data_IF_809897230822
#
_entry.id   IF_809897230822
#
_cell.length_a   1.000
_cell.length_b   1.000
_cell.length_c   1.000
_cell.angle_alpha   90.00
_cell.angle_beta   90.00
_cell.angle_gamma   90.00
#
_symmetry.space_group_name_H-M   'P 1'
#
loop_
_entity.id
_entity.type
_entity.pdbx_description
1 polymer ?
#
# COMPACT_ATOMS: atom_id res chain seq x y z
N UNK A 1 -8.32 0.44 -23.81
CA UNK A 1 -6.62 1.00 -24.22
C UNK A 1 -6.67 1.35 -23.28
N UNK A 2 -4.99 0.97 -22.16
CA UNK A 2 -4.51 1.41 -20.69
C UNK A 2 -4.01 2.69 -21.71
N UNK A 3 -3.98 4.13 -21.55
CA UNK A 3 -3.08 5.32 -21.62
C UNK A 3 -2.34 5.24 -19.85
N UNK A 4 -1.23 4.49 -20.71
CA UNK A 4 -0.03 4.80 -19.52
C UNK A 4 0.51 6.44 -19.07
N UNK A 5 0.01 6.81 -17.96
CA UNK A 5 0.90 7.88 -17.35
C UNK A 5 2.44 7.44 -17.63
N UNK A 6 2.90 8.89 -18.10
CA UNK A 6 4.16 8.72 -17.85
C UNK A 6 4.90 7.86 -16.40
N UNK A 7 5.70 6.85 -16.74
CA UNK A 7 6.10 6.61 -15.04
C UNK A 7 7.62 6.39 -14.84
N UNK A 8 7.82 7.70 -13.75
CA UNK A 8 9.43 8.38 -13.91
C UNK A 8 9.66 7.39 -12.90
N UNK A 9 11.07 7.26 -12.91
CA UNK A 9 11.91 6.19 -11.90
C UNK A 9 12.59 7.48 -11.15
N UNK A 10 12.91 7.75 -9.76
CA UNK A 10 13.27 8.57 -9.22
C UNK A 10 14.25 7.70 -8.05
N UNK A 11 14.94 8.12 -7.40
CA UNK A 11 16.08 8.03 -6.37
C UNK A 11 16.00 8.65 -5.09
N UNK A 12 15.20 8.81 -4.19
CA UNK A 12 15.26 9.14 -2.81
C UNK A 12 16.09 9.07 -1.71
N UNK A 13 16.91 10.03 -0.74
CA UNK A 13 17.38 9.27 0.02
C UNK A 13 17.10 8.82 1.30
N UNK A 14 17.64 7.45 1.44
CA UNK A 14 16.80 6.76 2.81
C UNK A 14 17.97 6.78 3.80
N UNK A 15 17.59 6.15 4.95
CA UNK A 15 18.72 5.70 5.85
C UNK A 15 20.02 5.10 5.89
N UNK A 16 19.77 4.31 5.11
CA UNK A 16 20.71 3.29 4.58
C UNK A 16 21.00 3.16 2.85
N UNK A 17 20.98 4.26 2.38
CA UNK A 17 20.84 4.68 0.90
C UNK A 17 20.08 5.39 -0.22
N UNK A 18 20.09 4.80 -1.06
CA UNK A 18 18.97 5.44 -2.31
C UNK A 18 17.98 4.40 -2.16
N UNK A 19 16.74 4.83 -2.29
CA UNK A 19 15.43 3.98 -2.12
C UNK A 19 14.89 4.05 -3.80
N UNK A 20 14.68 3.46 -4.59
CA UNK A 20 14.27 3.43 -5.90
C UNK A 20 13.02 3.87 -5.62
N UNK A 21 12.32 4.83 -6.25
CA UNK A 21 10.69 5.05 -6.87
C UNK A 21 10.29 5.37 -7.62
N UNK A 22 8.88 4.71 -8.28
CA UNK A 22 8.38 4.84 -9.62
C UNK A 22 6.85 5.58 -9.08
N UNK A 23 7.45 7.39 -10.13
CA UNK A 23 6.54 8.17 -9.82
C UNK A 23 5.76 8.02 -11.12
N UNK A 24 4.25 8.10 -10.84
CA UNK A 24 3.45 7.96 -12.23
C UNK A 24 2.42 9.53 -11.46
N UNK A 25 2.47 10.00 -12.78
CA UNK A 25 1.39 11.63 -12.79
C UNK A 25 0.00 11.26 -13.61
N UNK A 26 -0.76 12.04 -12.91
CA UNK A 26 -2.15 11.69 -13.58
C UNK A 26 -2.30 12.97 -14.80
N UNK A 27 -2.86 12.74 -15.80
CA UNK A 27 -3.28 13.23 -16.92
C UNK A 27 -3.62 14.89 -16.96
N UNK A 28 -4.19 15.09 -15.67
CA UNK A 28 -4.96 16.53 -15.50
C UNK A 28 -4.69 16.93 -14.68
N UNK A 29 -5.10 18.18 -13.79
CA UNK A 29 -4.82 18.50 -12.95
C UNK A 29 -4.21 17.77 -11.45
N UNK A 30 -3.44 17.82 -10.51
CA UNK A 30 -3.04 17.10 -9.43
C UNK A 30 -4.16 17.94 -8.24
N UNK A 31 -4.97 16.93 -8.00
CA UNK A 31 -5.53 17.07 -6.46
C UNK A 31 -5.08 16.59 -5.28
N UNK A 32 -3.71 15.67 -5.21
CA UNK A 32 -3.76 14.97 -4.51
C UNK A 32 -1.84 14.31 -4.63
N UNK A 33 -1.52 13.29 -3.41
CA UNK A 33 -0.28 12.59 -3.93
C UNK A 33 -0.60 11.38 -2.77
N UNK A 34 -0.19 10.32 -3.35
CA UNK A 34 -0.34 8.74 -3.00
C UNK A 34 0.95 7.91 -2.75
N UNK A 35 1.20 7.15 -1.65
CA UNK A 35 2.07 6.54 -1.33
C UNK A 35 1.96 4.72 -1.55
N UNK A 36 1.80 3.44 -2.21
CA UNK A 36 1.70 2.35 -2.63
C UNK A 36 2.85 1.84 -2.54
N UNK A 37 2.90 0.97 -1.44
CA UNK A 37 3.56 -0.27 -0.97
C UNK A 37 3.17 -1.66 -1.23
N UNK A 38 4.26 -2.51 -1.80
CA UNK A 38 4.34 -3.65 -2.72
C UNK A 38 4.39 -4.71 -1.85
N UNK A 39 4.28 -5.87 -2.25
CA UNK A 39 4.10 -7.28 -1.65
C UNK A 39 5.55 -7.58 -1.06
N UNK A 40 5.95 -9.11 -0.71
CA UNK A 40 6.96 -9.45 -0.01
C UNK A 40 8.03 -9.25 -1.11
N UNK A 41 9.25 -8.48 -1.13
CA UNK A 41 10.31 -8.60 -1.97
C UNK A 41 10.38 -9.81 -2.67
N UNK A 42 11.26 -10.51 -0.84
CA UNK A 42 11.78 -11.74 -1.40
C UNK A 42 10.86 -13.17 -1.74
N UNK A 43 9.58 -12.65 -2.12
CA UNK A 43 8.48 -13.31 -3.04
C UNK A 43 8.49 -13.02 -4.02
N UNK A 44 9.01 -12.25 -4.75
CA UNK A 44 8.72 -11.95 -6.38
C UNK A 44 7.80 -10.72 -5.82
N UNK A 45 7.76 -9.72 -4.90
CA UNK A 45 7.08 -8.46 -5.12
C UNK A 45 7.63 -7.52 -5.57
N UNK A 46 7.18 -6.67 -6.56
CA UNK A 46 7.30 -5.29 -6.71
C UNK A 46 6.06 -4.41 -7.04
N UNK A 47 6.65 -2.71 -7.08
CA UNK A 47 5.86 -2.14 -7.12
C UNK A 47 4.87 -2.22 -8.39
N UNK A 48 5.45 -2.83 -9.41
CA UNK A 48 4.58 -3.22 -10.68
C UNK A 48 3.41 -4.43 -10.64
N UNK A 49 3.29 -5.34 -9.49
CA UNK A 49 2.88 -6.73 -8.83
C UNK A 49 1.40 -6.01 -9.20
N UNK A 50 0.56 -6.89 -9.75
CA UNK A 50 -1.06 -6.04 -10.54
C UNK A 50 -1.87 -5.55 -9.50
N UNK A 51 -1.64 -5.75 -7.75
CA UNK A 51 -2.66 -5.18 -7.33
C UNK A 51 -1.61 -3.60 -6.68
N UNK A 52 -0.49 -3.39 -6.47
CA UNK A 52 0.08 -1.85 -6.09
C UNK A 52 -0.56 -1.60 -7.29
N UNK A 53 -0.05 -1.73 -8.99
CA UNK A 53 -0.40 -1.27 -9.83
C UNK A 53 -2.03 -0.81 -10.15
N UNK A 54 -2.63 -1.42 -9.70
CA UNK A 54 -4.38 -1.26 -9.64
C UNK A 54 -4.47 0.27 -8.81
N UNK A 55 -3.63 -0.46 -7.25
CA UNK A 55 -3.85 0.55 -6.54
C UNK A 55 -3.53 2.37 -6.89
N UNK A 56 -2.17 2.27 -7.86
CA UNK A 56 -1.62 3.57 -8.16
C UNK A 56 -2.75 3.82 -9.38
N UNK A 57 -3.37 2.95 -10.54
CA UNK A 57 -3.90 3.31 -11.23
C UNK A 57 -5.44 4.09 -10.39
N UNK A 58 -5.74 3.65 -9.55
CA UNK A 58 -6.98 4.39 -8.70
C UNK A 58 -7.00 5.35 -8.33
N UNK A 59 -5.72 6.06 -7.99
CA UNK A 59 -5.13 6.90 -7.12
C UNK A 59 -4.98 8.51 -8.30
N UNK A 60 -4.34 7.56 -9.41
CA UNK A 60 -4.44 8.49 -11.13
C UNK A 60 -5.47 9.01 -11.11
N UNK A 61 -6.61 8.15 -11.53
CA UNK A 61 -7.78 8.57 -11.77
C UNK A 61 -8.54 9.82 -10.62
N UNK A 62 -8.20 9.53 -9.47
CA UNK A 62 -7.99 10.59 -8.38
C UNK A 62 -7.21 11.63 -8.63
N UNK A 63 -6.93 11.54 -9.48
CA UNK A 63 -5.88 13.16 -9.52
C UNK A 63 -3.97 13.09 -9.10
N UNK A 64 -4.35 12.08 -8.20
CA UNK A 64 -3.29 11.74 -7.58
C UNK A 64 -1.67 11.43 -8.02
N UNK A 65 -0.19 12.51 -7.90
CA UNK A 65 0.71 11.61 -8.33
C UNK A 65 0.81 10.95 -7.62
N UNK A 66 1.58 9.31 -7.93
CA UNK A 66 1.34 7.74 -7.05
C UNK A 66 3.03 7.71 -6.86
N UNK A 67 3.55 7.80 -5.73
CA UNK A 67 4.74 7.12 -5.38
C UNK A 67 4.47 5.51 -4.98
N UNK A 68 5.67 4.66 -5.98
CA UNK A 68 6.05 3.60 -5.30
C UNK A 68 7.10 3.02 -5.35
N UNK A 69 7.88 3.04 -4.12
CA UNK A 69 8.76 3.00 -3.70
C UNK A 69 8.69 1.44 -3.68
N UNK A 70 10.24 0.52 -4.43
CA UNK A 70 10.75 -0.51 -4.38
C UNK A 70 11.50 -0.06 -2.40
N UNK A 71 11.22 -1.68 -1.60
CA UNK A 71 11.41 -1.72 -0.16
C UNK A 71 13.32 -1.95 -0.99
N UNK A 72 13.62 -1.70 0.39
CA UNK A 72 15.53 -1.94 0.34
C UNK A 72 15.75 -3.56 0.39
N UNK A 73 17.06 -3.53 -0.73
CA UNK A 73 17.24 -4.80 -1.02
C UNK A 73 16.49 -5.09 -2.35
N UNK A 74 15.75 -4.40 -2.60
CA UNK A 74 15.00 -4.82 -3.53
C UNK A 74 15.01 -3.84 -5.13
N UNK A 75 14.58 -4.09 -6.23
CA UNK A 75 14.88 -3.64 -7.39
C UNK A 75 15.97 -2.96 -7.31
N UNK A 76 16.37 -1.55 -7.50
CA UNK A 76 17.85 -0.75 -7.12
C UNK A 76 17.65 0.28 -5.80
N UNK A 77 17.10 -0.40 -4.87
CA UNK A 77 17.23 0.29 -3.56
C UNK A 77 17.79 -0.52 -2.65
N UNK A 78 19.07 0.41 -1.84
CA UNK A 78 19.56 0.02 -0.96
C UNK A 78 19.59 -0.75 -0.08
N UNK A 79 20.54 -1.59 1.07
CA UNK A 79 20.12 -1.82 2.11
C UNK A 79 19.36 -3.36 1.90
N UNK A 80 18.90 -4.29 2.73
CA UNK A 80 18.60 -6.13 2.99
C UNK A 80 17.30 -5.95 3.44
N UNK A 81 16.38 -6.60 3.16
CA UNK A 81 14.81 -6.79 3.64
C UNK A 81 15.28 -6.89 5.50
N UNK A 82 14.55 -6.36 5.44
CA UNK A 82 14.28 -5.74 7.51
C UNK A 82 13.11 -6.38 7.84
N UNK A 83 12.19 -7.26 7.55
CA UNK A 83 11.06 -7.78 7.93
C UNK A 83 10.14 -6.60 8.26
N UNK A 84 10.07 -5.97 7.64
CA UNK A 84 8.99 -4.89 7.80
C UNK A 84 9.73 -3.39 9.02
N UNK A 85 10.40 -3.52 9.54
CA UNK A 85 11.37 -2.66 10.24
C UNK A 85 11.64 -1.36 9.45
N UNK A 86 12.72 -1.49 8.48
CA UNK A 86 13.53 -1.03 7.64
C UNK A 86 12.90 -0.13 6.49
N UNK A 87 11.78 -1.35 5.76
CA UNK A 87 10.89 -0.97 5.06
C UNK A 87 9.76 0.57 5.21
N UNK A 88 9.43 0.12 6.64
CA UNK A 88 8.67 0.82 7.01
C UNK A 88 9.40 2.75 7.46
N UNK A 89 10.48 2.40 7.72
CA UNK A 89 11.58 4.00 8.00
C UNK A 89 11.35 4.22 6.47
N UNK A 90 12.30 3.90 5.47
CA UNK A 90 11.98 3.96 3.91
C UNK A 90 10.50 4.42 3.31
N UNK A 91 9.96 3.76 3.84
CA UNK A 91 8.24 4.36 3.80
C UNK A 91 7.65 5.67 4.07
N UNK A 92 8.46 6.20 5.17
CA UNK A 92 8.32 7.23 5.92
C UNK A 92 9.19 8.40 5.26
N UNK A 93 10.51 8.25 5.13
CA UNK A 93 11.38 9.12 3.82
C UNK A 93 10.49 9.48 2.64
N UNK A 94 9.82 8.04 1.87
CA UNK A 94 8.95 8.43 0.93
C UNK A 94 7.74 9.50 1.09
N UNK A 95 7.18 9.33 2.52
CA UNK A 95 5.71 9.89 2.57
C UNK A 95 6.49 11.84 2.84
N UNK A 96 7.45 11.75 3.66
CA UNK A 96 7.74 13.00 4.04
C UNK A 96 8.35 13.57 2.82
N UNK A 97 9.06 12.91 1.68
CA UNK A 97 9.32 13.54 0.71
C UNK A 97 8.17 14.06 -0.30
N UNK A 98 7.60 13.31 -0.40
CA UNK A 98 6.25 13.32 -1.26
C UNK A 98 5.39 14.50 -0.93
N UNK A 99 5.08 14.59 0.85
CA UNK A 99 4.43 15.67 1.54
C UNK A 99 5.62 16.83 0.86
N UNK A 100 6.84 16.70 1.02
CA UNK A 100 7.41 17.94 1.28
C UNK A 100 7.21 18.54 -0.52
N UNK A 101 6.76 17.91 -1.56
CA UNK A 101 6.64 18.33 -3.31
C UNK A 101 4.96 18.53 -3.00
N UNK A 102 4.38 18.04 -2.40
CA UNK A 102 3.00 18.37 -2.42
C UNK A 102 2.17 18.97 -0.79
N UNK A 103 2.75 19.96 -0.40
CA UNK A 103 2.43 20.28 0.94
C UNK A 103 1.14 20.83 0.85
N UNK A 104 0.00 21.03 0.59
CA UNK A 104 -1.59 21.73 0.73
C UNK A 104 -1.99 20.73 0.38
N UNK A 105 -1.54 19.61 -0.81
CA UNK A 105 -2.45 18.92 -1.41
C UNK A 105 -2.92 17.27 -0.13
N UNK A 106 -4.19 16.81 -0.34
CA UNK A 106 -4.28 15.32 0.39
C UNK A 106 -3.72 14.31 0.56
N UNK A 107 -3.13 13.85 1.51
CA UNK A 107 -2.28 12.56 1.13
C UNK A 107 -3.47 11.02 1.08
N UNK A 108 -2.52 10.63 0.39
CA UNK A 108 -3.59 8.80 -0.01
C UNK A 108 -2.92 7.69 0.39
N UNK A 109 -2.98 6.64 1.01
CA UNK A 109 -2.35 5.25 1.17
C UNK A 109 -2.62 4.32 0.93
N UNK A 110 -1.81 3.55 -0.02
CA UNK A 110 -2.27 1.98 -0.22
C UNK A 110 -1.05 1.20 -0.19
N UNK A 111 -1.67 -0.25 0.05
CA UNK A 111 -0.57 -1.28 0.05
C UNK A 111 -1.01 -2.63 -0.14
N UNK A 112 -0.28 -3.44 -0.11
CA UNK A 112 -0.77 -5.07 -0.55
C UNK A 112 0.53 -5.55 0.13
N UNK A 113 -0.49 -6.99 0.75
CA UNK A 113 0.14 -8.17 1.84
C UNK A 113 1.21 -7.85 2.51
N UNK A 114 2.35 -7.73 2.15
CA UNK A 114 3.52 -7.57 3.29
C UNK A 114 3.82 -5.34 3.04
N UNK A 115 3.20 -5.39 1.78
CA UNK A 115 2.85 -3.60 1.71
C UNK A 115 1.92 -3.24 2.76
N UNK A 116 0.93 -3.46 2.80
CA UNK A 116 0.14 -3.36 3.50
C UNK A 116 0.31 -3.43 5.33
N UNK A 117 0.89 -4.02 5.55
CA UNK A 117 1.89 -4.16 7.13
C UNK A 117 2.69 -3.06 6.94
N UNK A 118 3.86 -2.86 6.29
CA UNK A 118 4.40 -2.30 6.09
C UNK A 118 3.85 -0.22 6.27
N UNK A 119 3.06 -0.30 5.39
CA UNK A 119 2.15 0.95 5.05
C UNK A 119 1.19 1.09 6.47
N UNK A 120 0.57 -0.02 7.21
CA UNK A 120 0.03 -0.16 8.61
C UNK A 120 0.96 0.71 9.88
N UNK A 121 2.30 0.24 9.39
CA UNK A 121 2.96 0.56 10.45
C UNK A 121 3.51 1.92 10.56
N UNK A 122 3.68 2.36 8.89
CA UNK A 122 4.15 3.70 8.50
C UNK A 122 3.21 4.83 8.74
N UNK A 123 1.68 4.49 8.60
CA UNK A 123 0.55 5.10 9.15
C UNK A 123 1.10 5.21 10.64
N UNK A 124 0.69 4.11 11.86
CA UNK A 124 0.82 4.60 13.27
C UNK A 124 1.88 5.30 13.59
N UNK A 125 2.98 5.39 12.86
CA UNK A 125 4.19 6.08 13.46
C UNK A 125 4.09 7.90 13.00
N UNK A 126 3.54 7.99 11.78
CA UNK A 126 2.55 9.58 11.52
C UNK A 126 1.93 10.45 12.54
N UNK A 127 2.02 11.57 12.45
CA UNK A 127 1.46 12.50 13.59
C UNK A 127 0.24 12.32 12.52
N UNK A 128 -0.76 12.87 13.82
CA UNK A 128 -2.38 12.57 13.60
C UNK A 128 -2.91 14.29 12.20
N UNK A 129 -2.05 14.80 11.85
CA UNK A 129 -2.21 16.16 11.03
C UNK A 129 -1.90 16.02 9.86
N UNK A 130 -0.47 14.42 9.55
CA UNK A 130 -0.38 14.33 8.90
C UNK A 130 -0.64 12.95 7.93
N UNK A 131 -1.84 12.21 8.73
CA UNK A 131 -2.34 10.99 8.25
C UNK A 131 -3.27 11.14 6.60
N UNK A 132 -2.94 9.87 6.22
CA UNK A 132 -3.63 9.65 5.24
C UNK A 132 -5.61 10.05 5.06
N UNK A 133 -5.91 11.14 3.85
CA UNK A 133 -7.10 11.20 4.04
C UNK A 133 -8.00 10.04 3.76
N UNK A 134 -7.23 9.04 3.17
CA UNK A 134 -8.38 7.66 2.71
C UNK A 134 -6.73 6.88 2.72
N UNK A 135 -6.93 5.60 3.23
CA UNK A 135 -6.08 4.32 3.02
C UNK A 135 -6.73 3.42 2.24
N UNK A 136 -5.95 2.58 1.60
CA UNK A 136 -6.89 1.41 0.86
C UNK A 136 -5.72 -0.01 1.15
N UNK A 137 -5.85 -1.00 1.89
CA UNK A 137 -4.96 -2.11 2.86
C UNK A 137 -5.66 -3.38 1.94
N UNK A 138 -5.03 -4.31 1.30
CA UNK A 138 -5.30 -5.33 0.55
C UNK A 138 -4.66 -6.08 1.22
N UNK A 139 -5.73 -7.35 1.35
CA UNK A 139 -4.28 -8.87 1.80
C UNK A 139 -3.57 -8.61 3.21
N UNK A 140 -4.01 -7.62 4.33
CA UNK A 140 -3.60 -7.35 5.17
C UNK A 140 -3.19 -8.59 5.84
N UNK A 141 -1.35 -8.79 6.54
CA UNK A 141 -0.95 -9.91 7.21
C UNK A 141 -1.48 -9.77 8.76
N UNK A 142 -1.92 -10.04 9.61
CA UNK A 142 -1.66 -9.53 11.10
C UNK A 142 -1.89 -10.56 12.06
N UNK A 143 -1.05 -11.67 11.46
CA UNK A 143 -0.81 -13.07 12.36
C UNK A 143 0.58 -13.77 11.54
N UNK A 144 0.93 -15.14 11.80
CA UNK A 144 1.99 -15.29 11.34
C UNK A 144 1.46 -16.12 10.03
N UNK A 145 2.30 -15.66 9.19
CA UNK A 145 2.04 -15.86 7.86
C UNK A 145 2.98 -17.23 7.08
N UNK A 146 2.84 -18.18 6.66
CA UNK A 146 3.57 -19.64 6.07
C UNK A 146 4.40 -20.41 7.51
N UNK A 147 3.62 -19.72 8.87
CA UNK A 147 4.40 -21.00 10.22
C UNK A 147 5.65 -20.08 10.03
N UNK A 148 6.03 -19.00 9.63
CA UNK A 148 7.56 -18.71 9.93
C UNK A 148 7.68 -16.97 10.14
N UNK A 149 6.53 -16.40 9.43
CA UNK A 149 6.63 -14.57 9.42
C UNK A 149 5.72 -14.30 10.43
N UNK A 150 5.78 -13.58 11.38
CA UNK A 150 5.23 -13.33 12.58
C UNK A 150 4.78 -11.86 12.33
N UNK A 151 3.67 -11.00 11.77
CA UNK A 151 3.09 -10.23 11.41
C UNK A 151 2.55 -9.39 13.10
N UNK A 152 2.89 -8.33 13.48
CA UNK A 152 2.79 -7.73 14.77
C UNK A 152 2.26 -6.41 14.14
N UNK A 153 0.82 -6.44 13.54
CA UNK A 153 0.36 -5.29 12.53
C UNK A 153 -0.30 -4.52 13.53
N UNK A 154 0.33 -3.12 13.57
CA UNK A 154 -0.30 -2.42 14.79
C UNK A 154 -1.93 -1.84 14.48
N UNK A 155 -2.46 -1.33 15.37
CA UNK A 155 -4.03 -0.45 15.21
C UNK A 155 -3.91 0.50 15.16
N UNK A 156 -4.67 1.13 13.69
CA UNK A 156 -4.63 2.58 12.96
C UNK A 156 -6.31 2.85 12.94
N UNK A 157 -6.32 4.03 13.16
CA UNK A 157 -8.21 4.95 12.94
C UNK A 157 -7.50 5.54 11.83
N UNK A 158 -8.85 5.72 11.11
CA UNK A 158 -9.03 6.81 9.73
C UNK A 158 -10.11 6.28 8.81
N UNK A 159 -10.18 6.56 7.74
CA UNK A 159 -10.87 6.63 6.81
C UNK A 159 -10.10 5.40 5.98
N UNK A 160 -10.60 3.86 6.70
CA UNK A 160 -9.50 3.09 5.51
C UNK A 160 -10.50 1.46 5.14
N UNK A 161 -10.18 1.44 3.91
CA UNK A 161 -11.03 0.06 3.18
C UNK A 161 -9.73 -1.08 3.32
N UNK A 162 -10.08 -2.07 4.38
CA UNK A 162 -9.76 -3.14 4.41
C UNK A 162 -10.10 -4.18 3.37
N UNK A 163 -9.20 -4.66 2.49
CA UNK A 163 -10.04 -5.72 1.39
C UNK A 163 -8.91 -7.42 1.47
N UNK A 164 -10.16 -8.02 1.23
CA UNK A 164 -9.64 -9.44 1.91
C UNK A 164 -10.28 -10.73 0.71
N UNK A 165 -9.28 -11.42 0.01
CA UNK A 165 -10.27 -12.64 -0.12
C UNK A 165 -10.49 -13.33 0.99
N UNK A 166 -11.84 -14.17 0.74
CA UNK A 166 -12.38 -15.06 1.36
C UNK A 166 -11.27 -16.51 1.08
N UNK A 167 -10.89 -16.89 -0.39
CA UNK A 167 -10.08 -18.14 -0.08
C UNK A 167 -8.43 -17.84 0.17
N UNK A 168 -8.22 -16.83 0.63
CA UNK A 168 -6.57 -16.02 0.95
C UNK A 168 -6.06 -17.23 1.79
N UNK A 169 -5.00 -17.74 1.17
CA UNK A 169 -4.45 -19.14 1.92
C UNK A 169 -3.13 -18.42 1.86
N UNK A 170 -2.52 -17.29 2.10
CA UNK A 170 -1.28 -16.72 2.59
C UNK A 170 -1.50 -15.91 3.88
N UNK A 171 -2.08 -14.74 3.94
CA UNK A 171 -2.91 -14.31 5.12
C UNK A 171 -4.24 -14.77 5.29
N UNK A 172 -4.17 -15.34 6.62
CA UNK A 172 -6.04 -15.97 6.41
C UNK A 172 -7.29 -14.88 6.72
N UNK A 173 -8.21 -14.63 6.02
CA UNK A 173 -9.68 -14.36 6.45
C UNK A 173 -10.06 -14.18 7.85
N UNK A 174 -9.38 -15.39 8.90
CA UNK A 174 -10.22 -15.44 10.01
C UNK A 174 -9.31 -14.81 10.93
N UNK A 175 -7.59 -14.61 10.37
CA UNK A 175 -6.98 -13.90 11.39
C UNK A 175 -7.11 -12.46 11.10
N UNK A 176 -7.28 -11.67 9.74
CA UNK A 176 -8.03 -10.60 10.09
C UNK A 176 -9.02 -9.78 10.18
N UNK A 177 -9.83 -11.03 10.82
CA UNK A 177 -11.50 -10.72 11.15
C UNK A 177 -11.40 -11.25 12.70
N UNK A 178 -10.10 -11.39 13.08
CA UNK A 178 -10.17 -11.53 14.79
C UNK A 178 -9.01 -10.09 15.09
N UNK A 179 -8.36 -9.64 14.08
CA UNK A 179 -7.47 -8.71 14.46
C UNK A 179 -8.68 -7.24 14.34
N UNK A 180 -9.17 -7.61 13.42
CA UNK A 180 -10.29 -6.54 13.24
C UNK A 180 -11.35 -6.28 13.81
N UNK A 181 -11.85 -7.06 14.34
CA UNK A 181 -13.32 -7.11 15.56
C UNK A 181 -13.15 -6.09 16.72
N UNK A 182 -11.64 -6.25 17.56
CA UNK A 182 -11.58 -5.31 18.70
C UNK A 182 -11.95 -4.05 18.75
N UNK A 183 -11.51 -3.52 17.26
CA UNK A 183 -11.31 -2.27 16.95
C UNK A 183 -12.49 -1.49 16.56
N UNK A 184 -13.49 -2.74 16.09
CA UNK A 184 -14.42 -2.38 14.73
C UNK A 184 -14.56 -2.27 13.23
N UNK A 185 -12.99 -2.51 12.54
CA UNK A 185 -13.44 -2.04 11.95
C UNK A 185 -14.31 -3.21 10.51
N UNK A 186 -14.27 -2.10 9.44
CA UNK A 186 -15.32 -2.73 8.75
C UNK A 186 -13.99 -3.47 7.61
N UNK A 187 -14.77 -4.44 7.48
CA UNK A 187 -13.66 -5.78 5.97
C UNK A 187 -14.58 -5.87 5.17
N UNK A 188 -14.13 -5.69 3.54
CA UNK A 188 -14.60 -6.03 2.42
C UNK A 188 -14.15 -7.27 2.48
N UNK A 189 -15.20 -8.02 2.09
CA UNK A 189 -14.37 -9.88 1.34
C UNK A 189 -14.72 -9.62 0.49
N UNK A 190 -13.71 -10.59 -0.49
CA UNK A 190 -14.04 -10.78 -1.98
C UNK A 190 -14.53 -12.12 -2.36
N UNK A 191 -15.97 -12.92 -1.98
CA UNK A 191 -16.26 -14.33 -2.26
C UNK A 191 -15.29 -15.19 -3.51
N UNK A 192 -14.87 -16.18 -2.87
CA UNK A 192 -14.05 -17.10 -3.49
C UNK A 192 -12.47 -16.18 -4.24
N UNK A 193 -12.05 -15.28 -3.94
CA UNK A 193 -10.72 -14.39 -4.62
C UNK A 193 -9.68 -15.14 -3.68
N UNK A 194 -8.89 -15.13 -4.40
CA UNK A 194 -6.94 -15.68 -3.28
C UNK A 194 -6.53 -14.29 -2.70
N UNK A 195 -5.28 -14.47 -2.05
CA UNK A 195 -4.56 -13.45 -1.54
C UNK A 195 -4.01 -12.89 -3.37
N UNK A 196 -4.13 -13.32 -4.10
CA UNK A 196 -3.53 -12.58 -5.07
C UNK A 196 -4.84 -11.85 -6.12
N UNK A 197 -5.70 -11.97 -5.96
CA UNK A 197 -6.95 -11.47 -6.39
C UNK A 197 -7.02 -12.39 -7.73
N UNK A 198 -6.48 -13.33 -8.15
CA UNK A 198 -6.07 -13.91 -9.33
C UNK A 198 -7.88 -13.98 -10.04
N UNK A 199 -8.54 -13.17 -10.82
CA UNK A 199 -9.84 -13.18 -11.85
C UNK A 199 -10.80 -12.17 -11.28
N UNK A 200 -10.15 -12.05 -10.14
CA UNK A 200 -10.93 -10.51 -9.14
C UNK A 200 -10.71 -9.03 -8.99
N UNK A 201 -9.75 -8.93 -10.58
CA UNK A 201 -9.28 -7.60 -9.78
C UNK A 201 -10.26 -6.19 -10.71
N UNK A 202 -11.33 -6.82 -11.02
CA UNK A 202 -12.82 -5.83 -11.71
C UNK A 202 -13.60 -5.91 -10.31
N UNK A 203 -13.17 -6.57 -9.50
CA UNK A 203 -14.69 -6.83 -8.11
C UNK A 203 -13.16 -6.14 -7.60
N UNK A 204 -12.12 -5.83 -7.37
CA UNK A 204 -11.61 -5.03 -6.39
C UNK A 204 -11.58 -3.93 -6.56
N UNK A 205 -11.17 -3.65 -7.85
CA UNK A 205 -11.47 -2.18 -8.37
C UNK A 205 -13.09 -1.80 -8.50
N UNK A 206 -14.13 -2.65 -8.11
CA UNK A 206 -15.32 -1.54 -8.13
C UNK A 206 -15.43 -1.50 -6.33
N UNK A 207 -14.65 -1.93 -5.46
CA UNK A 207 -14.70 -2.26 -3.79
C UNK A 207 -13.90 -0.55 -3.74
N UNK A 208 -12.66 -0.63 -4.29
CA UNK A 208 -11.79 0.53 -4.50
C UNK A 208 -12.89 1.80 -4.76
N UNK A 209 -13.20 1.20 -6.09
CA UNK A 209 -14.21 2.87 -6.68
C UNK A 209 -15.03 3.26 -5.72
N UNK A 210 -15.93 2.49 -4.72
CA UNK A 210 -16.66 2.75 -4.36
C UNK A 210 -16.50 3.91 -2.44
N UNK A 211 -15.34 3.37 -2.32
CA UNK A 211 -14.76 3.46 -1.25
C UNK A 211 -13.79 5.10 -1.43
N UNK A 212 -12.88 5.58 -2.87
CA UNK A 212 -12.82 6.48 -2.68
C UNK A 212 -14.08 7.98 -3.71
N UNK A 213 -15.01 7.50 -4.29
CA UNK A 213 -15.46 8.67 -4.76
C UNK A 213 -17.08 8.59 -3.65
N UNK A 214 -16.76 7.79 -2.68
CA UNK A 214 -17.99 8.71 -1.83
C UNK A 214 -17.93 9.95 -1.15
#
# INVERSE_FOLDING_TARGET
MYLFSMSEQMFIQGPVGQIEVFVDYPQDEVKGFAVVTHPHPLQGGTPQHKVPALLAQMFLERGCVVYRPSFRGSGQSAGQHEEGHGETIDTLEVIHYARSQHADLPFYAGGFSFGAHVMAKSYSMLPVDVHPVQTILCGLPTATVAGVRHYVTPHIKGDILFIHGEADDVTLLSDMIQWAKPQRHLVTVLPGANHFFTGYLKQLRIAITRFLWI
#
